data_IF_844767209877
#
_entry.id   IF_844767209877
#
_cell.length_a   1.000
_cell.length_b   1.000
_cell.length_c   1.000
_cell.angle_alpha   90.00
_cell.angle_beta   90.00
_cell.angle_gamma   90.00
#
_symmetry.space_group_name_H-M   'P 1'
#
loop_
_entity.id
_entity.type
_entity.pdbx_description
1 polymer ?
#
# COMPACT_ATOMS: atom_id res chain seq x y z
N UNK A 1 -37.84 14.05 22.72
CA UNK A 1 -36.97 14.37 23.11
C UNK A 1 -35.97 12.47 24.02
N UNK A 2 -36.17 12.07 23.15
CA UNK A 2 -35.71 10.23 23.79
C UNK A 2 -34.44 10.56 24.19
N UNK A 3 -34.37 10.50 25.39
CA UNK A 3 -33.26 10.05 26.21
C UNK A 3 -32.28 8.57 25.97
N UNK A 4 -31.72 8.38 25.12
CA UNK A 4 -30.93 7.77 24.63
C UNK A 4 -30.51 7.06 26.09
N UNK A 5 -30.85 6.39 26.73
CA UNK A 5 -30.36 5.74 28.10
C UNK A 5 -29.49 4.60 27.90
N UNK A 6 -28.68 4.71 27.35
CA UNK A 6 -27.54 3.56 26.95
C UNK A 6 -26.64 2.57 28.05
N UNK A 7 -27.12 2.90 29.24
CA UNK A 7 -26.66 1.90 29.93
C UNK A 7 -25.28 2.13 31.03
N UNK A 8 -25.12 3.73 30.97
CA UNK A 8 -23.84 4.26 31.12
C UNK A 8 -24.75 4.99 32.64
N UNK A 9 -24.20 4.60 34.13
CA UNK A 9 -24.67 5.18 34.96
C UNK A 9 -25.14 6.97 34.81
N UNK A 10 -25.64 7.77 35.80
CA UNK A 10 -26.17 9.29 35.75
C UNK A 10 -25.13 10.32 35.03
N UNK A 11 -23.83 10.33 34.48
CA UNK A 11 -23.25 10.73 34.22
C UNK A 11 -23.71 11.44 32.46
N UNK A 12 -24.17 12.52 32.33
CA UNK A 12 -24.78 12.77 30.87
C UNK A 12 -23.29 13.34 30.55
N UNK A 13 -23.00 12.72 29.11
CA UNK A 13 -22.55 12.86 28.21
C UNK A 13 -22.37 13.69 27.39
N UNK A 14 -21.35 14.67 27.18
CA UNK A 14 -21.59 16.11 26.62
C UNK A 14 -20.36 16.26 25.16
N UNK A 15 -19.81 15.01 25.02
CA UNK A 15 -18.98 14.72 23.61
C UNK A 15 -19.13 13.50 23.17
N UNK A 16 -19.39 13.12 22.12
CA UNK A 16 -18.91 11.90 21.24
C UNK A 16 -18.26 12.04 20.50
N UNK A 17 -17.46 11.31 19.64
CA UNK A 17 -16.99 11.15 18.61
C UNK A 17 -16.49 9.19 18.27
N UNK A 18 -16.59 9.29 17.02
CA UNK A 18 -16.49 8.11 16.81
C UNK A 18 -15.38 7.45 15.46
N UNK A 19 -14.56 6.86 15.21
CA UNK A 19 -14.45 6.97 13.78
C UNK A 19 -14.79 6.21 13.01
N UNK A 20 -16.38 5.29 13.37
CA UNK A 20 -17.07 5.21 12.06
C UNK A 20 -16.38 3.10 11.82
N UNK A 21 -15.96 2.92 12.33
CA UNK A 21 -14.32 1.86 12.51
C UNK A 21 -14.40 1.20 14.02
N UNK A 22 -15.67 1.48 14.64
CA UNK A 22 -15.85 0.67 15.66
C UNK A 22 -14.43 1.00 17.01
N UNK A 23 -14.31 2.34 17.14
CA UNK A 23 -13.67 2.86 18.19
C UNK A 23 -14.79 4.30 18.59
N UNK A 24 -15.13 4.37 19.93
CA UNK A 24 -16.01 5.51 20.31
C UNK A 24 -15.36 6.27 21.36
N UNK A 25 -15.13 7.72 21.38
CA UNK A 25 -14.70 8.46 22.38
C UNK A 25 -15.42 9.38 23.14
N UNK A 26 -15.98 8.99 24.38
CA UNK A 26 -17.01 9.74 25.08
C UNK A 26 -16.41 10.82 26.05
N UNK A 27 -16.66 11.79 26.11
CA UNK A 27 -16.32 12.62 27.37
C UNK A 27 -17.32 13.60 28.10
N UNK A 28 -17.49 14.08 29.63
CA UNK A 28 -18.29 14.17 29.99
C UNK A 28 -17.61 15.85 30.86
N UNK A 29 -18.66 16.71 31.02
CA UNK A 29 -18.36 18.05 31.68
C UNK A 29 -17.21 17.98 32.70
N UNK A 30 -17.15 17.11 33.47
CA UNK A 30 -16.49 17.16 34.90
C UNK A 30 -14.78 16.61 34.27
N UNK A 31 -14.66 16.44 33.11
CA UNK A 31 -13.29 16.25 32.35
C UNK A 31 -13.14 14.12 32.32
N UNK A 32 -14.29 13.43 33.07
CA UNK A 32 -14.15 11.75 32.32
C UNK A 32 -14.18 11.95 30.69
N UNK A 33 -12.88 11.45 30.44
CA UNK A 33 -12.47 10.62 29.22
C UNK A 33 -12.91 9.12 28.67
N UNK A 34 -13.49 8.34 28.10
CA UNK A 34 -13.85 6.91 28.37
C UNK A 34 -13.58 6.99 26.78
N UNK A 35 -12.37 5.20 26.44
CA UNK A 35 -12.53 4.83 24.78
C UNK A 35 -13.03 3.69 24.88
N UNK A 36 -13.94 3.38 24.01
CA UNK A 36 -14.44 2.27 24.07
C UNK A 36 -14.23 1.61 23.05
N UNK A 37 -13.66 0.24 22.56
CA UNK A 37 -13.61 -0.94 21.04
C UNK A 37 -14.68 -1.29 20.99
N UNK A 38 -15.21 -1.62 19.74
CA UNK A 38 -16.19 -2.98 19.31
C UNK A 38 -15.31 -4.09 19.47
N UNK A 39 -15.62 -5.07 19.85
CA UNK A 39 -14.86 -6.42 19.91
C UNK A 39 -14.74 -6.90 18.40
N UNK A 40 -13.47 -7.32 18.70
CA UNK A 40 -13.25 -8.26 17.41
C UNK A 40 -12.57 -7.03 16.17
N UNK A 41 -12.66 -5.94 16.13
CA UNK A 41 -11.93 -4.74 15.31
C UNK A 41 -10.73 -4.70 15.06
N UNK A 42 -9.62 -5.29 16.13
CA UNK A 42 -8.38 -5.68 15.90
C UNK A 42 -7.97 -6.51 15.11
N UNK A 43 -8.79 -7.71 14.85
CA UNK A 43 -8.47 -8.82 14.20
C UNK A 43 -8.99 -8.33 12.30
N UNK A 44 -9.87 -7.65 12.51
CA UNK A 44 -10.48 -6.64 10.79
C UNK A 44 -9.25 -5.14 10.87
N UNK A 45 -8.80 -4.85 11.73
CA UNK A 45 -8.00 -3.82 11.45
C UNK A 45 -6.15 -4.42 11.18
N UNK A 46 -5.88 -5.45 11.87
CA UNK A 46 -4.68 -6.40 11.23
C UNK A 46 -4.75 -7.01 9.52
N UNK A 47 -5.94 -7.13 9.44
CA UNK A 47 -5.94 -7.44 7.97
C UNK A 47 -5.94 -7.04 7.15
N UNK A 48 -6.88 -5.33 7.46
CA UNK A 48 -6.81 -4.09 6.50
C UNK A 48 -5.35 -4.08 6.49
N UNK A 49 -4.62 -3.53 7.39
CA UNK A 49 -3.27 -3.04 7.24
C UNK A 49 -2.40 -4.27 6.52
N UNK A 50 -2.68 -5.64 6.65
CA UNK A 50 -1.76 -6.68 5.79
C UNK A 50 -2.21 -6.15 4.53
N UNK A 51 -3.34 -6.20 3.95
CA UNK A 51 -3.65 -5.92 2.69
C UNK A 51 -3.25 -4.56 2.08
N UNK A 52 -3.22 -3.89 2.76
CA UNK A 52 -2.77 -2.56 2.46
C UNK A 52 -1.21 -2.27 1.71
N UNK A 53 -0.68 -2.87 3.00
CA UNK A 53 0.88 -3.02 2.92
C UNK A 53 0.97 -4.01 1.80
N UNK A 54 0.58 -5.44 1.21
CA UNK A 54 0.73 -5.68 0.43
C UNK A 54 0.53 -5.60 -1.22
N UNK A 55 -0.59 -4.49 -0.99
CA UNK A 55 -1.16 -3.78 -2.46
C UNK A 55 -0.19 -2.67 -2.22
N UNK A 56 0.55 -2.23 -1.76
CA UNK A 56 1.51 -0.97 -1.84
C UNK A 56 3.11 -1.50 -2.13
N UNK A 57 3.44 -2.95 -1.71
CA UNK A 57 4.24 -3.58 -2.37
C UNK A 57 4.42 -4.18 -3.63
N UNK A 58 3.17 -4.22 -3.87
CA UNK A 58 2.77 -5.14 -5.70
C UNK A 58 2.94 -3.37 -6.41
N UNK A 59 2.59 -2.76 -6.16
CA UNK A 59 2.30 -1.51 -6.54
C UNK A 59 4.35 -0.74 -7.05
N UNK A 60 4.98 -0.91 -5.49
CA UNK A 60 6.24 -0.69 -5.76
C UNK A 60 7.08 -1.28 -6.26
N UNK A 61 6.85 -2.80 -6.87
CA UNK A 61 7.44 -3.62 -6.94
C UNK A 61 6.69 -3.68 -8.85
N UNK A 62 5.93 -3.27 -9.51
CA UNK A 62 5.13 -2.43 -10.88
C UNK A 62 5.87 -1.54 -11.10
N UNK A 63 6.02 -0.52 -10.75
CA UNK A 63 6.78 0.78 -10.42
C UNK A 63 8.64 0.76 -11.10
N UNK A 64 8.57 -0.11 -10.22
CA UNK A 64 10.38 -0.91 -10.08
C UNK A 64 10.32 -1.39 -10.95
N UNK A 65 9.76 -1.85 -11.85
CA UNK A 65 10.32 -3.16 -12.78
C UNK A 65 10.12 -2.08 -14.20
N UNK A 66 8.77 -1.77 -14.06
CA UNK A 66 8.29 -0.54 -15.04
C UNK A 66 9.55 0.87 -15.54
N UNK A 67 10.41 1.41 -14.00
CA UNK A 67 11.32 2.37 -14.20
C UNK A 67 12.90 1.35 -15.10
N UNK A 68 12.90 0.42 -14.48
CA UNK A 68 13.95 -0.33 -15.13
C UNK A 68 13.82 -1.29 -16.50
N UNK A 69 12.58 -1.22 -17.23
CA UNK A 69 12.56 -1.35 -18.35
C UNK A 69 12.65 -0.05 -19.18
N UNK A 70 12.03 1.19 -18.55
CA UNK A 70 12.08 2.43 -19.27
C UNK A 70 13.65 2.84 -19.45
N UNK A 71 15.14 2.22 -18.34
CA UNK A 71 16.28 2.62 -18.48
C UNK A 71 16.76 1.35 -19.76
N UNK A 72 16.12 0.52 -19.61
CA UNK A 72 16.74 -0.61 -20.28
C UNK A 72 16.31 -0.53 -22.17
N UNK A 73 15.30 0.60 -22.33
CA UNK A 73 14.78 1.19 -23.64
C UNK A 73 15.81 2.35 -23.96
N UNK A 74 15.84 2.84 -22.93
CA UNK A 74 16.92 3.85 -23.12
C UNK A 74 18.46 3.92 -23.47
N UNK A 75 18.55 2.80 -22.58
CA UNK A 75 20.29 2.01 -23.06
C UNK A 75 20.35 1.63 -23.93
N UNK A 76 19.17 0.83 -24.92
CA UNK A 76 19.18 0.63 -26.43
C UNK A 76 19.24 1.64 -26.91
N UNK A 77 18.31 2.62 -27.19
CA UNK A 77 18.46 3.67 -27.92
C UNK A 77 19.38 4.54 -28.26
N UNK A 78 20.49 4.16 -27.14
CA UNK A 78 21.92 5.36 -26.64
C UNK A 78 22.79 4.13 -27.28
N UNK A 79 22.44 2.55 -27.62
CA UNK A 79 23.79 1.72 -27.98
C UNK A 79 24.49 1.43 -27.15
N UNK A 80 23.72 1.44 -25.87
CA UNK A 80 24.44 0.55 -24.84
C UNK A 80 24.08 -0.99 -24.28
N UNK A 81 24.71 -1.51 -25.55
CA UNK A 81 24.03 -2.55 -25.97
C UNK A 81 24.34 -3.86 -24.16
N UNK A 82 25.29 -3.88 -23.91
CA UNK A 82 25.70 -4.18 -22.51
C UNK A 82 24.78 -4.09 -21.25
N UNK A 83 24.61 -2.59 -20.79
CA UNK A 83 23.51 -2.43 -20.27
C UNK A 83 22.20 -2.30 -20.36
N UNK A 84 21.77 -2.41 -21.91
CA UNK A 84 20.23 -3.38 -21.70
C UNK A 84 20.41 -4.33 -21.75
N UNK A 85 21.01 -5.19 -22.05
CA UNK A 85 20.88 -6.82 -21.91
C UNK A 85 20.94 -7.21 -20.26
N UNK A 86 22.20 -6.45 -19.66
CA UNK A 86 22.04 -6.63 -18.07
C UNK A 86 20.71 -6.23 -17.58
N UNK A 87 20.08 -4.97 -17.85
CA UNK A 87 18.49 -4.77 -17.23
C UNK A 87 17.33 -5.74 -17.58
N UNK A 88 16.98 -6.23 -19.25
CA UNK A 88 16.44 -7.39 -19.72
C UNK A 88 16.24 -8.12 -18.82
N UNK A 89 17.83 -9.17 -18.51
CA UNK A 89 17.84 -10.15 -18.07
C UNK A 89 17.60 -10.21 -16.59
N UNK A 90 18.20 -8.89 -16.11
CA UNK A 90 17.41 -8.51 -14.31
C UNK A 90 15.68 -8.44 -14.83
N UNK A 91 15.05 -8.52 -15.44
CA UNK A 91 13.71 -8.05 -16.01
C UNK A 91 13.19 -9.84 -16.25
N UNK A 92 13.96 -10.27 -16.37
CA UNK A 92 13.21 -12.48 -16.93
C UNK A 92 13.11 -12.05 -18.42
N UNK A 93 13.33 -10.39 -18.97
CA UNK A 93 12.88 -10.37 -20.88
C UNK A 93 13.66 -11.45 -21.56
N UNK A 94 13.89 -12.41 -21.65
CA UNK A 94 14.49 -13.72 -22.32
C UNK A 94 14.41 -13.71 -24.01
N UNK A 95 12.87 -13.23 -24.00
CA UNK A 95 12.89 -12.36 -26.01
C UNK A 95 13.55 -11.43 -26.60
N UNK A 96 13.77 -10.33 -25.53
CA UNK A 96 14.25 -8.91 -25.77
C UNK A 96 16.11 -8.86 -26.07
N UNK A 97 16.13 -10.13 -24.66
CA UNK A 97 17.74 -10.37 -24.82
C UNK A 97 18.19 -10.97 -25.92
N UNK A 98 17.59 -12.33 -26.76
CA UNK A 98 17.51 -12.57 -28.34
C UNK A 98 17.22 -11.85 -29.12
N UNK A 99 16.75 -10.40 -28.90
CA UNK A 99 16.58 -9.72 -30.09
C UNK A 99 17.84 -9.05 -29.85
N UNK A 100 18.41 -8.11 -28.64
CA UNK A 100 19.57 -7.54 -28.77
C UNK A 100 20.46 -8.20 -29.34
N UNK A 101 20.90 -9.57 -28.91
CA UNK A 101 22.02 -10.49 -29.25
C UNK A 101 22.36 -10.57 -30.53
N UNK A 102 20.70 -10.92 -31.63
CA UNK A 102 21.29 -11.39 -33.03
C UNK A 102 21.10 -9.70 -34.09
N UNK A 103 21.00 -8.90 -33.29
CA UNK A 103 20.92 -7.03 -34.01
C UNK A 103 22.74 -7.65 -33.40
N UNK A 104 23.17 -7.52 -32.62
CA UNK A 104 25.05 -7.61 -32.00
C UNK A 104 25.83 -8.35 -33.62
N UNK A 105 25.41 -9.68 -33.65
CA UNK A 105 25.58 -10.43 -34.67
C UNK A 105 25.92 -9.78 -36.36
N UNK A 106 24.46 -9.10 -35.86
CA UNK A 106 24.31 -8.88 -37.73
C UNK A 106 24.71 -7.58 -37.80
N UNK A 107 25.58 -7.06 -36.84
CA UNK A 107 26.43 -5.69 -37.35
C UNK A 107 27.93 -5.79 -37.62
N UNK A 108 28.56 -7.10 -37.62
CA UNK A 108 30.12 -7.21 -37.78
C UNK A 108 29.71 -7.74 -39.17
#
# INVERSE_FOLDING_TARGET
LEENHLGFGDDIVDHISSDGAGSILTATKEGLLRWSIAPGISGIRAEGRRTQEEEERRRLDWLQRSTMFESAQQAEDEGLWSRALELYRALGRDEDVRRILGLQEGSD
#
